data_IF_641501402503
#
_entry.id   IF_641501402503
#
_cell.length_a   1.000
_cell.length_b   1.000
_cell.length_c   1.000
_cell.angle_alpha   90.00
_cell.angle_beta   90.00
_cell.angle_gamma   90.00
#
_symmetry.space_group_name_H-M   'P 1'
#
loop_
_entity.id
_entity.type
_entity.pdbx_description
1 polymer ?
#
# COMPACT_ATOMS: atom_id res chain seq x y z
N UNK A 1 7.77 -3.72 4.64
CA UNK A 1 9.18 -3.56 4.20
C UNK A 1 9.45 -2.56 5.19
N UNK A 2 10.74 -2.69 5.39
CA UNK A 2 11.65 -1.33 5.84
C UNK A 2 12.29 -0.25 4.87
N UNK A 3 12.06 0.76 5.25
CA UNK A 3 12.61 2.07 4.09
C UNK A 3 13.68 1.95 3.55
N UNK A 4 14.58 1.31 4.08
CA UNK A 4 15.69 1.09 2.92
C UNK A 4 16.11 -0.30 1.97
N UNK A 5 14.96 -0.81 2.51
CA UNK A 5 14.62 -2.40 1.28
C UNK A 5 13.82 -1.36 0.41
N UNK A 6 12.95 -0.76 0.98
CA UNK A 6 11.88 -0.23 -0.20
C UNK A 6 12.91 0.89 -1.04
N UNK A 7 13.61 1.35 -0.79
CA UNK A 7 14.84 2.71 -1.47
C UNK A 7 15.31 1.59 -2.57
N UNK A 8 16.15 0.54 -2.46
CA UNK A 8 16.98 -0.11 -2.59
C UNK A 8 15.96 -0.59 -3.91
N UNK A 9 14.76 -1.59 -3.70
CA UNK A 9 14.10 -2.06 -4.32
C UNK A 9 13.60 -0.68 -5.74
N UNK A 10 13.25 0.39 -5.31
CA UNK A 10 13.16 1.25 -5.91
C UNK A 10 14.05 1.96 -7.52
N UNK A 11 15.14 2.12 -6.34
CA UNK A 11 16.49 2.60 -7.66
C UNK A 11 16.27 1.37 -8.42
N UNK A 12 16.25 0.26 -8.84
CA UNK A 12 16.55 -0.63 -9.64
C UNK A 12 14.63 -0.99 -10.30
N UNK A 13 14.35 -0.19 -10.09
CA UNK A 13 12.66 -0.35 -10.80
C UNK A 13 12.58 0.33 -12.20
N UNK A 14 12.53 -0.49 -13.28
CA UNK A 14 12.41 0.87 -14.64
C UNK A 14 11.19 1.43 -14.63
N UNK A 15 10.04 1.10 -13.72
CA UNK A 15 8.99 1.86 -14.20
C UNK A 15 9.17 3.51 -13.69
N UNK A 16 8.15 4.05 -14.70
CA UNK A 16 8.14 5.83 -14.33
C UNK A 16 8.13 5.97 -12.86
N UNK A 17 6.79 5.55 -11.81
CA UNK A 17 6.59 5.81 -11.00
C UNK A 17 7.42 5.54 -9.98
N UNK A 18 8.22 4.54 -10.22
CA UNK A 18 9.63 4.32 -8.66
C UNK A 18 10.42 5.41 -8.47
N UNK A 19 10.82 6.25 -9.65
CA UNK A 19 11.20 7.57 -9.04
C UNK A 19 10.41 8.66 -8.24
N UNK A 20 9.81 8.63 -8.68
CA UNK A 20 8.33 9.45 -7.90
C UNK A 20 8.26 9.20 -6.37
N UNK A 21 8.21 7.21 -6.50
CA UNK A 21 7.93 7.33 -5.04
C UNK A 21 9.57 7.03 -4.11
N UNK A 22 10.17 7.42 -4.69
CA UNK A 22 11.61 6.93 -4.00
C UNK A 22 12.17 8.35 -3.42
N UNK A 23 11.35 9.63 -4.69
CA UNK A 23 11.50 11.12 -4.07
C UNK A 23 10.50 11.46 -2.61
N UNK A 24 9.70 10.59 -2.97
CA UNK A 24 8.63 11.06 -1.66
C UNK A 24 9.19 10.26 -0.59
N UNK A 25 9.00 8.92 -0.51
CA UNK A 25 9.86 8.39 0.62
C UNK A 25 10.66 9.15 1.24
N UNK A 26 11.96 9.92 0.28
CA UNK A 26 13.31 10.55 0.74
C UNK A 26 12.64 11.72 1.85
N UNK A 27 11.70 12.62 0.86
CA UNK A 27 10.75 13.92 1.66
C UNK A 27 10.05 13.31 3.17
N UNK A 28 9.39 12.45 2.97
CA UNK A 28 9.09 11.66 4.30
C UNK A 28 9.94 11.11 4.91
N UNK A 29 10.84 10.61 5.02
CA UNK A 29 11.98 10.28 6.21
C UNK A 29 12.70 11.82 6.10
N UNK A 30 12.59 12.50 6.13
CA UNK A 30 13.28 14.06 6.05
C UNK A 30 12.18 14.97 6.91
N UNK A 31 10.77 14.49 6.52
CA UNK A 31 9.98 15.02 7.36
C UNK A 31 9.49 14.58 8.53
N UNK A 32 10.41 13.01 8.85
CA UNK A 32 9.69 12.40 10.14
C UNK A 32 11.16 13.04 10.96
N UNK A 33 12.62 12.97 10.40
CA UNK A 33 13.75 13.25 11.53
C UNK A 33 13.45 14.87 11.84
N UNK A 34 13.03 15.98 10.47
CA UNK A 34 12.55 16.96 11.18
C UNK A 34 11.74 18.10 12.14
N UNK A 35 10.24 17.18 11.96
CA UNK A 35 9.18 17.80 12.54
C UNK A 35 8.77 16.60 13.53
N UNK A 36 9.09 15.40 13.39
CA UNK A 36 8.18 14.15 14.29
C UNK A 36 9.58 13.89 15.54
N UNK A 37 10.82 14.47 14.88
CA UNK A 37 11.44 14.16 15.95
C UNK A 37 11.75 12.06 15.90
N UNK A 38 12.07 11.86 14.91
CA UNK A 38 12.72 10.52 14.71
C UNK A 38 14.08 10.37 14.96
N UNK A 39 14.98 9.98 15.74
CA UNK A 39 16.37 10.35 15.90
C UNK A 39 16.76 8.69 14.68
N UNK A 40 15.74 7.76 14.27
CA UNK A 40 16.83 6.59 13.58
C UNK A 40 16.21 6.72 12.08
N UNK A 41 16.87 7.34 11.15
CA UNK A 41 16.26 7.53 9.83
C UNK A 41 16.07 6.04 8.93
N UNK A 42 17.01 4.71 9.44
CA UNK A 42 16.44 3.83 9.20
C UNK A 42 15.83 2.66 10.14
N UNK A 43 15.10 3.34 11.41
CA UNK A 43 14.17 2.71 11.99
C UNK A 43 12.63 2.98 11.71
N UNK A 44 12.50 2.66 10.63
CA UNK A 44 11.19 3.19 9.84
C UNK A 44 10.95 1.86 8.81
N UNK A 45 9.31 1.65 8.91
CA UNK A 45 8.81 0.83 7.92
C UNK A 45 7.64 1.42 7.36
N UNK A 46 7.64 0.82 6.37
CA UNK A 46 5.78 1.40 5.59
C UNK A 46 4.93 0.36 5.99
N UNK A 47 4.05 1.33 7.04
CA UNK A 47 2.19 0.92 7.15
C UNK A 47 1.58 0.51 6.25
N UNK A 48 1.42 1.71 5.60
CA UNK A 48 0.48 1.70 4.75
C UNK A 48 0.61 2.96 3.45
N UNK A 49 0.44 2.15 2.18
CA UNK A 49 1.04 2.79 0.75
C UNK A 49 -0.32 2.58 0.24
N UNK A 50 -0.96 3.53 -0.64
CA UNK A 50 -2.02 2.69 -1.66
C UNK A 50 -1.76 4.61 -2.61
N UNK A 51 -2.52 4.52 -3.80
CA UNK A 51 -2.65 5.21 -4.40
C UNK A 51 -4.40 5.68 -5.16
N UNK A 52 -4.38 6.56 -5.12
CA UNK A 52 -5.93 7.11 -5.63
C UNK A 52 -5.80 8.06 -6.63
N UNK A 53 -7.30 7.96 -7.27
CA UNK A 53 -7.81 8.85 -8.49
C UNK A 53 -7.39 10.63 -8.47
N UNK A 54 -6.76 10.81 -9.15
CA UNK A 54 -6.54 12.49 -9.15
C UNK A 54 -7.71 12.66 -9.72
N UNK A 55 -8.08 14.09 -10.36
CA UNK A 55 -8.71 14.87 -10.88
C UNK A 55 -8.56 14.34 -12.30
N UNK A 56 -9.56 14.05 -12.67
CA UNK A 56 -8.78 13.91 -14.62
C UNK A 56 -10.19 14.78 -15.58
N UNK A 57 -8.81 15.30 -16.45
CA UNK A 57 -9.68 16.18 -17.59
C UNK A 57 -9.91 15.53 -18.76
N UNK A 58 -10.98 16.07 -19.01
CA UNK A 58 -11.34 15.58 -20.81
C UNK A 58 -10.55 15.94 -21.73
N UNK A 59 -10.31 15.09 -22.66
CA UNK A 59 -9.95 15.56 -23.81
C UNK A 59 -10.70 15.21 -25.40
N UNK A 60 -10.15 15.44 -26.43
CA UNK A 60 -10.72 14.75 -27.47
C UNK A 60 -9.80 14.35 -28.37
N UNK A 61 -9.93 13.05 -28.70
CA UNK A 61 -8.94 11.91 -29.32
C UNK A 61 -9.90 11.69 -30.79
N UNK A 62 -9.34 12.38 -31.57
CA UNK A 62 -9.62 12.28 -33.09
C UNK A 62 -9.42 10.71 -33.60
N UNK A 63 -10.43 11.03 -34.89
CA UNK A 63 -10.22 9.11 -35.42
C UNK A 63 -10.48 9.33 -36.82
N UNK A 64 -10.20 8.37 -37.86
CA UNK A 64 -10.48 8.70 -38.83
C UNK A 64 -12.09 8.66 -39.28
N UNK A 65 -12.78 8.82 -40.85
CA UNK A 65 -14.00 9.42 -40.91
C UNK A 65 -15.02 10.21 -40.26
N UNK A 66 -14.53 11.49 -40.00
CA UNK A 66 -14.87 12.32 -39.01
C UNK A 66 -15.04 11.66 -37.86
N UNK A 67 -14.85 10.42 -37.50
CA UNK A 67 -15.43 10.19 -35.76
C UNK A 67 -14.10 11.09 -34.58
N UNK A 68 -14.99 10.91 -33.51
CA UNK A 68 -14.04 11.50 -32.38
C UNK A 68 -14.59 11.19 -31.36
N UNK A 69 -13.90 10.80 -30.18
CA UNK A 69 -14.01 10.06 -28.71
C UNK A 69 -13.53 10.95 -28.11
N UNK A 70 -14.30 10.70 -26.53
CA UNK A 70 -13.63 11.00 -25.37
C UNK A 70 -12.62 11.12 -24.90
N UNK A 71 -11.41 11.35 -24.65
CA UNK A 71 -10.42 10.93 -23.73
C UNK A 71 -9.90 11.43 -22.45
N UNK A 72 -9.74 10.77 -21.26
CA UNK A 72 -9.39 10.79 -19.86
C UNK A 72 -8.02 11.20 -19.94
N UNK A 73 -7.29 12.58 -19.49
CA UNK A 73 -6.07 12.83 -19.34
C UNK A 73 -6.11 12.23 -17.82
N UNK A 74 -5.42 11.48 -17.43
CA UNK A 74 -5.12 10.26 -16.15
C UNK A 74 -4.13 11.46 -14.95
N UNK A 75 -4.72 11.55 -13.95
CA UNK A 75 -4.00 11.86 -12.65
C UNK A 75 -3.85 10.97 -11.38
N UNK A 76 -3.26 10.49 -10.76
CA UNK A 76 -3.36 9.79 -9.62
C UNK A 76 -2.59 10.66 -8.45
N UNK A 77 -2.66 10.71 -7.36
CA UNK A 77 -2.04 10.63 -5.98
C UNK A 77 -1.84 9.09 -5.40
N UNK A 78 -0.26 9.28 -4.94
CA UNK A 78 0.32 8.07 -3.89
C UNK A 78 0.35 8.64 -2.42
N UNK A 79 -0.18 7.85 -1.75
CA UNK A 79 0.21 8.38 0.00
C UNK A 79 0.75 7.25 0.44
N UNK A 80 1.68 7.79 1.24
CA UNK A 80 2.24 7.10 2.15
C UNK A 80 2.30 7.01 3.69
N UNK A 81 2.36 6.37 4.34
CA UNK A 81 2.45 5.95 6.21
C UNK A 81 3.23 5.56 6.59
N UNK A 82 4.56 6.63 7.11
CA UNK A 82 5.66 5.73 8.05
C UNK A 82 5.33 5.38 9.55
N UNK A 83 5.76 4.48 9.73
CA UNK A 83 5.79 4.07 11.40
C UNK A 83 7.19 3.73 11.92
N UNK A 84 7.61 4.66 13.01
CA UNK A 84 8.68 3.98 14.10
C UNK A 84 8.68 2.51 14.28
N UNK A 85 9.73 2.11 14.18
CA UNK A 85 10.03 0.91 14.52
C UNK A 85 10.45 -0.50 13.63
N UNK A 86 11.02 -1.25 13.78
CA UNK A 86 10.97 -2.77 13.00
C UNK A 86 9.75 -2.94 12.22
N UNK A 87 9.76 -3.27 10.99
CA UNK A 87 8.38 -4.18 10.69
C UNK A 87 7.80 -5.34 11.03
N UNK A 88 6.88 -5.58 11.36
CA UNK A 88 6.02 -6.34 11.94
C UNK A 88 6.26 -7.72 11.05
N UNK A 89 6.33 -9.07 11.73
CA UNK A 89 6.91 -9.82 11.48
C UNK A 89 5.74 -10.77 10.31
N UNK A 90 5.90 -11.42 9.53
CA UNK A 90 4.62 -11.67 8.37
C UNK A 90 3.58 -12.65 9.11
N UNK A 91 2.48 -12.60 8.87
CA UNK A 91 1.48 -14.00 9.72
C UNK A 91 1.72 -14.91 9.32
N UNK A 92 2.65 -16.06 9.89
CA UNK A 92 2.72 -17.07 9.72
C UNK A 92 1.71 -17.84 8.88
N UNK A 93 1.75 -18.82 8.32
CA UNK A 93 1.08 -19.49 7.30
C UNK A 93 0.05 -20.51 8.52
N UNK A 94 -1.03 -20.69 8.20
CA UNK A 94 -2.17 -21.16 9.50
C UNK A 94 -1.83 -23.15 9.16
N UNK A 95 -1.71 -23.53 10.39
CA UNK A 95 -0.30 -24.96 10.35
C UNK A 95 -2.39 -25.77 10.17
N UNK A 96 -1.87 -27.43 9.59
CA UNK A 96 -3.51 -27.95 9.95
C UNK A 96 -3.80 -28.39 11.02
N UNK A 97 -2.96 -28.09 12.47
CA UNK A 97 -3.49 -28.30 13.30
C UNK A 97 -4.40 -26.76 14.11
N UNK A 98 -3.79 -25.59 13.48
CA UNK A 98 -4.75 -24.57 13.82
C UNK A 98 -6.19 -24.58 13.31
N UNK A 99 -5.94 -25.21 11.92
CA UNK A 99 -7.14 -24.77 10.84
C UNK A 99 -8.48 -26.50 11.84
N UNK A 100 -8.02 -27.32 12.74
CA UNK A 100 -8.14 -28.58 13.25
C UNK A 100 -8.93 -27.72 14.32
N UNK A 101 -8.16 -26.91 14.99
CA UNK A 101 -8.54 -26.18 16.40
C UNK A 101 -9.85 -25.34 15.94
N UNK A 102 -9.72 -24.31 14.70
CA UNK A 102 -10.21 -23.20 14.26
C UNK A 102 -12.08 -24.26 13.86
N UNK A 103 -11.61 -25.20 13.46
CA UNK A 103 -13.00 -26.45 13.10
C UNK A 103 -13.24 -27.06 14.59
N UNK A 104 -12.81 -27.19 15.50
CA UNK A 104 -13.56 -27.72 16.68
C UNK A 104 -14.08 -26.69 17.33
N UNK A 105 -13.39 -25.43 17.31
CA UNK A 105 -14.00 -24.62 17.98
C UNK A 105 -15.38 -24.04 16.99
N UNK A 106 -15.62 -23.93 15.73
CA UNK A 106 -16.87 -23.98 15.43
C UNK A 106 -17.48 -25.06 15.69
N UNK A 107 -17.60 -26.44 16.03
CA UNK A 107 -18.38 -26.99 16.30
C UNK A 107 -19.37 -27.06 17.95
N UNK A 108 -17.74 -26.54 18.64
CA UNK A 108 -18.14 -25.76 20.06
C UNK A 108 -19.00 -24.91 20.26
N UNK A 109 -19.32 -23.61 19.68
CA UNK A 109 -19.75 -22.77 19.55
C UNK A 109 -21.19 -22.90 18.59
N UNK A 110 -21.78 -23.67 18.07
CA UNK A 110 -22.66 -23.81 17.67
C UNK A 110 -23.96 -23.79 18.70
N UNK A 111 -24.94 -22.83 18.59
CA UNK A 111 -26.08 -22.93 19.82
C UNK A 111 -27.55 -24.01 18.42
N UNK A 112 -28.72 -23.86 19.37
CA UNK A 112 -29.55 -24.31 18.89
C UNK A 112 -30.50 -22.80 18.07
N UNK A 113 -30.24 -23.46 16.90
CA UNK A 113 -31.44 -22.42 15.79
C UNK A 113 -32.22 -22.69 16.80
N UNK A 114 -33.10 -21.25 15.96
CA UNK A 114 -34.99 -20.88 16.91
C UNK A 114 -35.52 -21.27 17.39
N UNK A 115 -34.55 -21.13 18.95
CA UNK A 115 -34.88 -21.64 20.23
C UNK A 115 -34.56 -20.43 21.34
N UNK A 116 -35.13 -20.34 22.37
CA UNK A 116 -34.79 -19.73 23.23
C UNK A 116 -33.88 -20.15 24.19
#
# INVERSE_FOLDING_TARGET
>A
MTIDQALAQLEFNDKKGAKIIKEVLLEAQELAVRQHNVEFKSNLHIAESFSGKGHYTKSIRFHGRGCSGIMDLVKCHYFVKLVEGPPPPPVPPKTGFDQAKEYVQGLRSRTITNTL
#
